data_IF_331854921837
#
_entry.id   IF_331854921837
#
_cell.length_a   1.000
_cell.length_b   1.000
_cell.length_c   1.000
_cell.angle_alpha   90.00
_cell.angle_beta   90.00
_cell.angle_gamma   90.00
#
_symmetry.space_group_name_H-M   'P 1'
#
loop_
_entity.id
_entity.type
_entity.pdbx_description
1 polymer ?
#
# COMPACT_ATOMS: atom_id res chain seq x y z
N UNK A 1 7.70 5.11 -26.55
CA UNK A 1 7.57 3.82 -25.10
C UNK A 1 6.86 2.39 -24.74
N UNK A 2 8.26 2.03 -24.08
CA UNK A 2 7.92 0.81 -24.42
C UNK A 2 7.39 0.30 -22.47
N UNK A 3 5.84 -0.16 -23.20
CA UNK A 3 5.00 -0.87 -22.21
C UNK A 3 5.48 -1.97 -21.24
N UNK A 4 5.90 -1.91 -19.89
CA UNK A 4 5.92 -3.33 -19.25
C UNK A 4 5.14 -4.43 -19.18
N UNK A 5 6.05 -4.99 -20.31
CA UNK A 5 5.08 -6.55 -20.44
C UNK A 5 5.32 -7.25 -19.32
N UNK A 6 4.05 -7.25 -18.39
CA UNK A 6 3.99 -8.30 -17.60
C UNK A 6 4.01 -10.09 -18.08
N UNK A 7 5.36 -10.57 -17.74
CA UNK A 7 5.76 -11.56 -17.85
C UNK A 7 4.67 -12.40 -17.61
N UNK A 8 3.95 -13.08 -18.68
CA UNK A 8 3.08 -14.71 -18.66
C UNK A 8 2.04 -14.72 -17.83
N UNK A 9 1.49 -14.95 -18.03
CA UNK A 9 -0.18 -15.81 -17.88
C UNK A 9 -0.98 -15.38 -16.39
N UNK A 10 -1.37 -14.35 -15.94
CA UNK A 10 -1.94 -13.91 -14.72
C UNK A 10 -3.19 -12.95 -15.53
N UNK A 11 -4.28 -14.01 -15.79
CA UNK A 11 -5.66 -13.15 -16.31
C UNK A 11 -6.59 -14.11 -15.57
N UNK A 12 -6.52 -14.83 -14.46
CA UNK A 12 -7.73 -15.37 -13.89
C UNK A 12 -7.68 -15.81 -12.35
N UNK A 13 -6.28 -15.17 -11.44
CA UNK A 13 -6.08 -15.33 -10.05
C UNK A 13 -5.58 -14.05 -9.73
N UNK A 14 -6.21 -13.11 -9.77
CA UNK A 14 -5.73 -11.95 -9.03
C UNK A 14 -5.72 -12.11 -7.25
N UNK A 15 -4.76 -11.75 -7.07
CA UNK A 15 -4.45 -12.26 -5.43
C UNK A 15 -5.95 -11.88 -5.18
N UNK A 16 -6.43 -12.63 -3.82
CA UNK A 16 -7.05 -12.17 -3.73
C UNK A 16 -7.48 -10.47 -2.72
N UNK A 17 -6.22 -10.63 -2.09
CA UNK A 17 -5.78 -8.49 -1.18
C UNK A 17 -5.62 -7.40 -2.45
N UNK A 18 -5.01 -8.22 -3.63
CA UNK A 18 -4.59 -7.20 -4.86
C UNK A 18 -6.18 -6.91 -5.25
N UNK A 19 -6.67 -7.75 -5.52
CA UNK A 19 -8.24 -7.82 -6.12
C UNK A 19 -9.10 -6.73 -5.03
N UNK A 20 -9.29 -7.15 -4.30
CA UNK A 20 -9.63 -6.30 -2.83
C UNK A 20 -8.97 -4.81 -3.10
N UNK A 21 -7.73 -4.11 -2.99
CA UNK A 21 -7.39 -3.07 -3.50
C UNK A 21 -7.94 -2.54 -4.34
N UNK A 22 -7.99 -3.36 -5.35
CA UNK A 22 -8.79 -2.88 -6.53
C UNK A 22 -9.99 -2.48 -7.01
N UNK A 23 -11.12 -3.43 -5.89
CA UNK A 23 -12.64 -3.27 -5.80
C UNK A 23 -12.84 -2.35 -4.48
N UNK A 24 -12.29 -2.08 -3.71
CA UNK A 24 -12.09 -1.07 -2.35
C UNK A 24 -13.30 -0.04 -3.26
N UNK A 25 -14.22 0.13 -2.15
CA UNK A 25 -15.30 1.39 -2.20
C UNK A 25 -14.53 2.44 -1.75
N UNK A 26 -14.15 3.06 -0.58
CA UNK A 26 -13.06 4.04 0.11
C UNK A 26 -12.07 4.14 -0.24
N UNK A 27 -11.15 4.72 0.80
CA UNK A 27 -9.64 5.65 1.25
C UNK A 27 -9.43 4.24 2.07
N UNK A 28 -10.59 4.37 3.00
CA UNK A 28 -10.48 3.54 4.72
C UNK A 28 -10.22 2.05 4.00
N UNK A 29 -11.16 1.70 3.30
CA UNK A 29 -10.25 -0.05 2.57
C UNK A 29 -9.38 -0.36 2.27
N UNK A 30 -9.08 0.38 1.30
CA UNK A 30 -7.46 0.84 0.94
C UNK A 30 -5.94 0.44 1.86
N UNK A 31 -6.81 1.73 2.70
CA UNK A 31 -6.34 1.95 4.35
C UNK A 31 -6.08 0.46 4.78
N UNK A 32 -7.14 -0.19 5.04
CA UNK A 32 -7.37 -1.55 6.06
C UNK A 32 -6.43 -2.83 5.12
N UNK A 33 -6.53 -2.61 3.87
CA UNK A 33 -5.93 -3.81 3.00
C UNK A 33 -4.45 -3.25 3.03
N UNK A 34 -3.93 -1.98 3.08
CA UNK A 34 -2.65 -1.92 3.14
C UNK A 34 -1.62 -2.60 4.41
N UNK A 35 -2.76 -1.92 5.29
CA UNK A 35 -2.50 -2.54 6.82
C UNK A 35 -2.09 -4.02 6.58
N UNK A 36 -3.28 -4.80 6.06
CA UNK A 36 -3.12 -6.41 6.43
C UNK A 36 -2.56 -7.00 5.48
N UNK A 37 -1.66 -6.44 4.77
CA UNK A 37 -1.06 -7.31 3.72
C UNK A 37 -0.13 -7.55 3.88
N UNK A 38 0.53 -8.93 3.33
CA UNK A 38 1.17 -9.91 4.24
C UNK A 38 2.79 -9.21 3.07
N UNK A 39 4.21 -8.71 4.36
CA UNK A 39 4.73 -7.90 3.79
C UNK A 39 5.65 -8.69 2.04
N UNK A 40 5.45 -9.97 1.66
CA UNK A 40 5.61 -10.80 0.74
C UNK A 40 5.14 -10.14 -0.54
N UNK A 41 3.40 -9.76 -0.24
CA UNK A 41 2.61 -9.65 -1.38
C UNK A 41 3.25 -7.83 -1.59
N UNK A 42 3.45 -7.04 -0.58
CA UNK A 42 3.60 -5.91 -0.76
C UNK A 42 4.64 -5.45 -1.58
N UNK A 43 5.97 -6.36 -1.37
CA UNK A 43 7.40 -6.72 -1.93
C UNK A 43 6.87 -7.03 -3.50
N UNK A 44 6.28 -7.60 -3.70
CA UNK A 44 5.98 -8.90 -4.62
C UNK A 44 5.27 -7.73 -6.02
N UNK A 45 4.43 -6.72 -5.37
CA UNK A 45 3.05 -6.34 -6.41
C UNK A 45 3.16 -4.94 -6.00
N UNK A 46 4.51 -4.50 -5.24
CA UNK A 46 4.89 -3.04 -5.13
C UNK A 46 4.52 -2.01 -6.63
N UNK A 47 4.82 -2.02 -7.48
CA UNK A 47 4.15 -1.41 -9.00
C UNK A 47 2.85 -1.37 -9.15
N UNK A 48 2.08 -2.05 -8.48
CA UNK A 48 0.35 -2.42 -8.94
C UNK A 48 0.06 -2.04 -7.72
N UNK A 49 0.52 -1.81 -6.07
CA UNK A 49 -0.21 -1.49 -5.08
C UNK A 49 0.16 0.40 -5.09
N UNK A 50 1.15 0.69 -5.66
CA UNK A 50 1.58 1.98 -5.51
C UNK A 50 0.53 2.57 -7.10
N UNK A 51 0.65 2.24 -8.09
CA UNK A 51 -0.44 2.64 -9.27
C UNK A 51 -1.64 2.63 -8.62
N UNK A 52 -2.17 2.07 -7.86
CA UNK A 52 -3.54 1.94 -7.39
C UNK A 52 -3.76 2.81 -6.63
N UNK A 53 -2.60 3.23 -5.34
CA UNK A 53 -3.24 4.59 -4.84
C UNK A 53 -2.88 6.28 -5.73
N UNK A 54 -2.16 6.27 -6.23
CA UNK A 54 -1.91 7.13 -7.30
C UNK A 54 -3.51 7.20 -8.48
N UNK A 55 -3.79 6.02 -8.59
CA UNK A 55 -4.92 5.89 -9.43
C UNK A 55 -6.45 6.62 -8.47
N UNK A 56 -6.61 6.17 -7.26
CA UNK A 56 -7.57 6.99 -6.75
C UNK A 56 -7.21 7.96 -5.97
N UNK A 57 -6.01 8.57 -6.33
CA UNK A 57 -5.55 9.87 -5.25
C UNK A 57 -5.56 9.38 -3.64
N UNK A 58 -4.75 8.45 -3.54
CA UNK A 58 -5.15 7.44 -2.24
C UNK A 58 -3.49 8.14 -1.56
N UNK A 59 -3.30 9.44 -1.33
CA UNK A 59 -2.11 9.81 -0.90
C UNK A 59 -1.25 9.49 0.73
N UNK A 60 -2.21 8.93 1.65
CA UNK A 60 -1.94 8.70 2.71
C UNK A 60 -1.53 7.09 2.29
N UNK A 61 -1.51 6.11 1.40
CA UNK A 61 -1.39 4.59 1.35
C UNK A 61 0.01 5.26 0.29
N UNK A 62 -0.12 6.21 -0.72
CA UNK A 62 1.29 6.30 -1.20
C UNK A 62 2.36 6.29 -0.31
N UNK A 63 2.58 7.45 0.74
CA UNK A 63 3.37 7.84 1.65
C UNK A 63 3.85 6.52 2.34
N UNK A 64 2.44 5.72 2.91
CA UNK A 64 2.85 4.26 3.72
C UNK A 64 3.67 3.46 2.87
N UNK A 65 3.53 3.76 1.79
CA UNK A 65 4.44 2.23 0.48
C UNK A 65 5.58 2.76 0.69
N UNK A 66 5.86 4.42 0.46
CA UNK A 66 7.02 5.00 0.35
C UNK A 66 8.15 4.92 1.57
N UNK A 67 7.29 4.77 2.44
CA UNK A 67 7.98 4.50 3.65
C UNK A 67 8.31 3.43 4.03
N UNK A 68 7.07 2.69 3.84
CA UNK A 68 7.82 1.35 4.27
C UNK A 68 8.97 0.08 3.25
N UNK A 69 9.05 0.89 1.59
CA UNK A 69 9.90 0.45 0.81
C UNK A 69 11.30 1.02 1.07
N UNK A 70 10.99 2.04 1.98
CA UNK A 70 12.42 2.92 2.25
C UNK A 70 12.85 2.43 3.89
N UNK A 71 11.89 1.60 4.26
CA UNK A 71 12.57 0.79 6.01
C UNK A 71 13.27 -0.29 5.26
N UNK A 72 12.62 -0.98 4.38
CA UNK A 72 13.19 -2.22 3.98
C UNK A 72 14.18 -2.30 3.08
N UNK A 73 14.78 -1.24 2.30
CA UNK A 73 15.79 -0.71 1.76
C UNK A 73 17.07 -0.18 2.65
N UNK A 74 17.01 -0.15 4.09
CA UNK A 74 17.61 0.52 4.86
C UNK A 74 19.13 0.10 5.16
N UNK A 75 20.15 0.50 5.16
CA UNK A 75 21.61 0.37 6.00
C UNK A 75 21.45 1.06 7.13
N UNK A 76 22.50 0.71 8.00
CA UNK A 76 22.42 0.35 9.63
C UNK A 76 22.41 2.04 9.94
N UNK A 77 22.88 3.23 9.09
CA UNK A 77 22.96 4.74 9.77
C UNK A 77 21.68 5.74 10.05
N UNK A 78 20.76 4.66 9.37
CA UNK A 78 19.62 5.79 8.94
C UNK A 78 18.09 5.08 9.70
N UNK A 79 18.86 4.21 10.13
CA UNK A 79 17.45 2.52 10.48
C UNK A 79 16.03 3.35 11.36
N UNK A 80 16.35 4.25 12.44
CA UNK A 80 15.20 4.59 13.59
C UNK A 80 14.56 5.66 12.64
N UNK A 81 15.23 6.59 12.21
CA UNK A 81 14.50 7.69 11.68
C UNK A 81 13.44 7.51 10.27
N UNK A 82 13.37 6.14 9.28
CA UNK A 82 12.42 6.24 8.61
C UNK A 82 11.21 5.07 9.16
N UNK A 83 11.64 4.03 10.89
CA UNK A 83 11.26 3.76 11.05
C UNK A 83 10.10 4.56 12.15
N UNK A 84 10.50 5.54 12.86
CA UNK A 84 9.48 6.86 12.55
C UNK A 84 8.45 7.06 11.71
N UNK A 85 8.86 7.47 10.82
CA UNK A 85 8.38 7.48 9.38
C UNK A 85 7.74 6.84 8.78
N UNK A 86 7.96 5.35 9.23
CA UNK A 86 7.13 4.64 8.72
C UNK A 86 5.79 4.31 9.87
N UNK A 87 6.35 4.31 11.09
CA UNK A 87 5.16 4.23 12.29
C UNK A 87 4.25 5.14 12.16
N UNK A 88 4.44 6.61 11.86
CA UNK A 88 3.78 7.87 11.45
C UNK A 88 2.84 7.34 10.28
N UNK A 89 3.18 6.75 9.03
CA UNK A 89 2.75 6.68 7.52
C UNK A 89 1.71 5.77 8.09
N UNK A 90 1.51 4.65 8.89
CA UNK A 90 1.11 3.68 9.49
C UNK A 90 -0.01 4.68 10.44
N UNK A 91 0.15 4.97 11.17
CA UNK A 91 -0.68 5.89 12.54
C UNK A 91 -1.96 6.36 11.55
N UNK A 92 -1.42 7.30 10.23
CA UNK A 92 -2.58 7.73 9.72
C UNK A 92 -3.41 6.90 9.06
N UNK A 93 -3.25 6.16 8.28
CA UNK A 93 -3.75 5.05 7.74
C UNK A 93 -4.18 4.11 8.62
N UNK A 94 -4.39 3.97 10.03
CA UNK A 94 -5.31 3.76 11.19
C UNK A 94 -6.32 4.59 11.31
N UNK A 95 -6.04 5.97 11.74
CA UNK A 95 -6.94 7.13 11.48
C UNK A 95 -8.14 7.30 10.55
N UNK A 96 -7.74 6.77 9.41
CA UNK A 96 -8.55 6.46 7.99
C UNK A 96 -9.97 5.45 8.24
N UNK A 97 -9.20 4.45 8.71
CA UNK A 97 -10.05 3.27 8.71
C UNK A 97 -10.85 3.37 10.45
N UNK A 98 -10.52 4.34 10.92
CA UNK A 98 -11.19 4.79 12.22
C UNK A 98 -12.57 5.60 11.98
N UNK A 99 -11.98 6.56 11.32
CA UNK A 99 -13.19 7.28 10.84
C UNK A 99 -14.14 6.99 9.78
N UNK A 100 -13.98 6.13 9.26
CA UNK A 100 -14.97 5.77 8.02
C UNK A 100 -16.29 5.15 8.86
N UNK A 101 -16.36 4.57 10.15
CA UNK A 101 -16.83 4.20 11.20
C UNK A 101 -17.93 4.84 11.72
N UNK A 102 -17.63 6.37 11.43
CA UNK A 102 -18.01 7.29 12.56
C UNK A 102 -18.69 8.36 11.43
N UNK A 103 -20.00 8.07 11.33
CA UNK A 103 -20.76 8.94 10.43
C UNK A 103 -22.58 7.73 10.81
N UNK A 104 -23.47 9.03 11.25
CA UNK A 104 -24.24 8.75 11.54
C UNK A 104 -25.26 7.68 11.01
#
# INVERSE_FOLDING_TARGET
MREPKLIGGMNDNILPILQAMKSAASNADRALILLTCPVRIMIRYRPFLEQRCIEHHFRAGSEYLTCFYAAMNQTRRNGELVNVALDQARQRLLLLTQNDGGGA
#
